data_IF_545584717648
#
_entry.id   IF_545584717648
#
_cell.length_a   1.000
_cell.length_b   1.000
_cell.length_c   1.000
_cell.angle_alpha   90.00
_cell.angle_beta   90.00
_cell.angle_gamma   90.00
#
_symmetry.space_group_name_H-M   'P 1'
#
loop_
_entity.id
_entity.type
_entity.pdbx_description
1 polymer ?
#
# COMPACT_ATOMS: atom_id res chain seq x y z
N UNK A 1 2.82 -22.11 5.54
CA UNK A 1 1.44 -22.79 6.43
C UNK A 1 0.54 -22.66 5.93
N UNK A 2 -0.01 -23.81 4.84
CA UNK A 2 -1.41 -23.54 4.66
C UNK A 2 -2.14 -23.21 6.02
N UNK A 3 -2.12 -21.90 6.52
CA UNK A 3 -3.79 -22.50 7.09
C UNK A 3 -5.29 -22.75 6.02
N UNK A 4 -5.41 -23.48 6.07
CA UNK A 4 -6.91 -23.87 5.37
C UNK A 4 -7.70 -22.83 6.22
N UNK A 5 -7.67 -21.25 5.96
CA UNK A 5 -9.10 -21.02 6.31
C UNK A 5 -10.02 -21.02 5.71
N UNK A 6 -10.24 -22.25 6.61
CA UNK A 6 -11.87 -22.38 5.34
C UNK A 6 -12.76 -21.36 5.82
N UNK A 7 -13.14 -20.25 5.05
CA UNK A 7 -14.10 -19.72 4.29
C UNK A 7 -14.82 -18.23 5.36
N UNK A 8 -14.39 -18.51 6.46
CA UNK A 8 -15.33 -16.74 7.09
C UNK A 8 -14.05 -15.92 8.50
N UNK A 9 -13.07 -16.43 8.36
CA UNK A 9 -11.85 -15.62 8.58
C UNK A 9 -10.99 -14.79 8.60
N UNK A 10 -10.30 -15.34 7.19
CA UNK A 10 -9.15 -14.56 5.88
C UNK A 10 -10.03 -13.47 4.96
N UNK A 11 -11.38 -13.75 4.76
CA UNK A 11 -12.05 -13.11 3.92
C UNK A 11 -12.47 -11.69 5.07
N UNK A 12 -12.44 -11.44 6.17
CA UNK A 12 -12.85 -10.66 6.55
C UNK A 12 -12.24 -9.11 6.61
N UNK A 13 -10.90 -9.39 6.56
CA UNK A 13 -10.09 -8.17 6.52
C UNK A 13 -9.77 -8.25 5.13
N UNK A 14 -9.72 -8.06 4.38
CA UNK A 14 -9.61 -8.30 2.82
C UNK A 14 -11.02 -7.50 1.88
N UNK A 15 -11.66 -8.00 3.10
CA UNK A 15 -13.56 -7.76 2.47
C UNK A 15 -13.82 -6.24 2.86
N UNK A 16 -12.76 -5.82 4.16
CA UNK A 16 -12.98 -4.62 5.01
C UNK A 16 -12.37 -3.61 4.18
N UNK A 17 -11.04 -4.08 3.83
CA UNK A 17 -9.94 -3.36 3.33
C UNK A 17 -10.35 -2.98 1.77
N UNK A 18 -10.86 -3.76 0.80
CA UNK A 18 -11.45 -3.56 -0.37
C UNK A 18 -12.08 -2.40 -0.81
N UNK A 19 -13.65 -1.84 0.57
CA UNK A 19 -14.21 -1.02 0.08
C UNK A 19 -13.76 0.01 0.68
N UNK A 20 -12.29 -0.12 1.70
CA UNK A 20 -12.04 1.19 2.51
C UNK A 20 -11.23 1.96 1.30
N UNK A 21 -10.39 1.33 0.67
CA UNK A 21 -9.38 1.30 -0.34
C UNK A 21 -9.87 2.27 -1.93
N UNK A 22 -11.32 1.35 -2.04
CA UNK A 22 -12.27 2.04 -2.84
C UNK A 22 -12.57 3.05 -2.43
N UNK A 23 -13.34 3.67 -1.63
CA UNK A 23 -13.81 4.99 -1.45
C UNK A 23 -12.64 5.71 -0.99
N UNK A 24 -11.57 5.72 -0.77
CA UNK A 24 -10.25 6.15 -0.77
C UNK A 24 -9.89 6.65 -2.60
N UNK A 25 -9.83 5.79 -3.42
CA UNK A 25 -9.65 6.05 -4.90
C UNK A 25 -10.91 7.11 -5.35
N UNK A 26 -12.10 6.52 -4.88
CA UNK A 26 -13.50 7.38 -4.69
C UNK A 26 -13.06 9.14 -4.51
N UNK A 27 -12.55 9.46 -3.22
CA UNK A 27 -12.15 10.32 -3.00
C UNK A 27 -11.40 11.25 -3.48
N UNK A 28 -9.82 10.20 -3.65
CA UNK A 28 -9.02 10.87 -4.68
C UNK A 28 -10.05 11.33 -5.62
N UNK A 29 -10.43 10.61 -6.63
CA UNK A 29 -11.09 10.85 -7.61
C UNK A 29 -12.37 12.28 -7.76
N UNK A 30 -12.79 12.29 -6.96
CA UNK A 30 -13.79 13.40 -7.07
C UNK A 30 -12.67 14.70 -6.35
N UNK A 31 -11.39 14.51 -5.81
CA UNK A 31 -10.99 15.52 -5.84
C UNK A 31 -10.06 16.42 -6.99
N UNK A 32 -10.60 15.49 -8.02
CA UNK A 32 -9.40 15.87 -9.20
C UNK A 32 -10.36 17.00 -10.36
N UNK A 33 -11.67 17.83 -9.81
CA UNK A 33 -12.12 18.66 -10.21
C UNK A 33 -12.16 19.88 -9.29
N UNK A 34 -10.72 19.91 -8.72
CA UNK A 34 -10.49 20.99 -8.14
C UNK A 34 -11.42 21.90 -7.25
N UNK A 35 -11.51 22.48 -6.93
CA UNK A 35 -12.19 23.31 -5.45
C UNK A 35 -13.44 23.82 -5.84
N UNK A 36 -13.62 24.11 -6.76
CA UNK A 36 -15.07 24.32 -7.64
C UNK A 36 -16.30 23.51 -8.01
N UNK A 37 -15.49 22.36 -7.95
CA UNK A 37 -16.14 20.98 -8.57
C UNK A 37 -16.50 20.80 -9.58
N UNK A 38 -16.05 21.85 -10.79
CA UNK A 38 -16.64 21.73 -11.90
C UNK A 38 -15.34 21.13 -13.20
N UNK A 39 -15.49 20.35 -13.70
CA UNK A 39 -14.35 19.52 -14.86
C UNK A 39 -13.95 20.50 -15.80
N UNK A 40 -12.94 20.79 -16.05
CA UNK A 40 -12.11 21.41 -17.35
C UNK A 40 -11.93 22.89 -16.66
N UNK A 41 -11.88 23.11 -15.38
CA UNK A 41 -11.26 24.10 -14.89
C UNK A 41 -10.01 24.72 -14.96
N UNK A 42 -9.22 25.67 -14.45
CA UNK A 42 -8.25 25.94 -14.47
C UNK A 42 -7.67 24.87 -13.02
N UNK A 43 -8.58 24.94 -11.92
CA UNK A 43 -8.25 24.48 -10.37
C UNK A 43 -8.29 22.82 -10.89
N UNK A 44 -8.20 21.98 -11.83
CA UNK A 44 -8.96 20.78 -12.18
C UNK A 44 -7.03 19.94 -11.60
N UNK A 45 -6.90 19.02 -11.07
CA UNK A 45 -5.88 18.31 -10.21
C UNK A 45 -5.67 17.34 -11.11
N UNK A 46 -4.48 16.66 -11.94
CA UNK A 46 -4.53 15.75 -12.20
C UNK A 46 -4.27 14.55 -11.62
N UNK A 47 -5.11 13.80 -10.67
CA UNK A 47 -4.92 12.69 -10.09
C UNK A 47 -4.29 11.72 -10.35
N UNK A 48 -3.54 10.79 -10.11
CA UNK A 48 -3.26 9.32 -10.84
C UNK A 48 -2.94 8.44 -9.18
N UNK A 49 -3.52 7.46 -9.81
CA UNK A 49 -3.66 6.18 -8.59
C UNK A 49 -2.48 5.12 -9.53
N UNK A 50 -1.17 4.33 -8.57
CA UNK A 50 -1.12 2.83 -9.01
C UNK A 50 -1.38 1.91 -8.24
N UNK A 51 -1.48 0.67 -8.04
CA UNK A 51 -1.85 -0.33 -7.20
C UNK A 51 -1.23 -1.73 -7.17
N UNK A 52 -0.11 -1.77 -5.58
CA UNK A 52 0.51 -2.95 -5.63
C UNK A 52 0.03 -3.86 -4.19
N UNK A 53 0.39 -4.75 -5.01
CA UNK A 53 -0.42 -5.90 -4.24
C UNK A 53 0.99 -6.64 -4.00
N UNK A 54 0.79 -6.47 -2.39
CA UNK A 54 2.45 -7.22 -1.90
C UNK A 54 1.91 -8.68 -0.87
N UNK A 55 2.78 -9.69 -1.22
CA UNK A 55 2.66 -11.03 -0.49
C UNK A 55 4.09 -11.73 -0.99
N UNK A 56 4.23 -12.73 -0.96
CA UNK A 56 5.49 -13.51 -1.13
C UNK A 56 6.50 -12.88 -2.46
N UNK A 57 7.79 -12.90 -2.18
CA UNK A 57 8.63 -12.33 -3.76
C UNK A 57 7.88 -13.43 -5.01
N UNK A 58 8.26 -14.34 -4.49
CA UNK A 58 8.34 -15.78 -5.75
C UNK A 58 7.87 -17.08 -5.32
N UNK A 59 7.20 -17.65 -5.53
CA UNK A 59 6.65 -18.97 -5.37
C UNK A 59 6.61 -19.89 -6.75
N UNK A 60 7.75 -20.36 -7.70
CA UNK A 60 7.89 -21.18 -8.86
C UNK A 60 6.97 -22.32 -8.97
N UNK A 61 6.55 -22.56 -7.51
CA UNK A 61 5.62 -23.52 -7.76
C UNK A 61 3.65 -23.34 -7.35
N UNK A 62 4.06 -21.71 -7.41
CA UNK A 62 2.60 -21.09 -7.35
C UNK A 62 1.44 -21.42 -6.07
N UNK A 63 2.25 -21.94 -5.42
CA UNK A 63 1.61 -21.99 -3.95
C UNK A 63 1.32 -20.74 -3.20
N UNK A 64 2.13 -19.96 -3.26
CA UNK A 64 1.27 -18.53 -2.55
C UNK A 64 1.11 -17.37 -3.65
N UNK A 65 0.96 -16.40 -3.61
CA UNK A 65 0.89 -14.87 -4.09
C UNK A 65 2.03 -14.34 -3.60
N UNK A 66 2.42 -13.61 -5.37
CA UNK A 66 3.32 -13.04 -5.28
C UNK A 66 3.08 -11.47 -5.11
N UNK A 67 4.43 -10.80 -5.19
CA UNK A 67 4.02 -9.38 -4.72
C UNK A 67 3.89 -8.83 -6.69
N UNK A 68 2.76 -7.98 -6.84
CA UNK A 68 2.26 -7.71 -8.18
C UNK A 68 1.95 -6.32 -8.03
N UNK A 69 2.29 -5.42 -9.37
CA UNK A 69 1.76 -4.34 -9.86
C UNK A 69 0.18 -4.51 -10.87
N UNK A 70 -0.46 -3.94 -10.69
CA UNK A 70 -1.62 -4.14 -11.47
C UNK A 70 -2.05 -3.09 -12.38
N UNK A 71 -2.22 -3.46 -13.55
CA UNK A 71 -2.93 -2.48 -14.32
C UNK A 71 -4.58 -2.72 -15.01
N UNK A 72 -5.40 -2.05 -14.49
CA UNK A 72 -6.69 -2.95 -14.85
C UNK A 72 -6.70 -4.18 -13.87
N UNK A 73 -7.40 -5.15 -14.45
CA UNK A 73 -7.24 -6.35 -13.46
C UNK A 73 -6.05 -7.20 -13.93
N UNK A 74 -5.47 -6.73 -14.62
CA UNK A 74 -4.14 -7.36 -15.06
C UNK A 74 -2.91 -7.75 -14.23
N UNK A 75 -2.39 -8.44 -13.82
CA UNK A 75 -1.32 -8.85 -12.66
C UNK A 75 -0.15 -9.00 -13.31
N UNK A 76 0.92 -8.05 -12.70
CA UNK A 76 2.20 -8.47 -13.42
C UNK A 76 2.65 -8.81 -11.90
N UNK A 77 4.21 -10.02 -12.33
CA UNK A 77 4.62 -10.19 -11.17
C UNK A 77 6.20 -9.73 -10.86
N UNK A 78 6.39 -9.69 -9.79
CA UNK A 78 7.41 -8.80 -9.60
C UNK A 78 8.80 -9.77 -9.93
N UNK A 79 8.98 -10.85 -9.87
CA UNK A 79 10.37 -11.30 -10.39
C UNK A 79 10.15 -11.58 -12.05
N UNK A 80 9.27 -11.63 -12.83
CA UNK A 80 9.10 -11.96 -14.20
C UNK A 80 9.33 -10.76 -15.16
N UNK A 81 8.06 -9.81 -14.65
CA UNK A 81 7.53 -9.28 -16.02
C UNK A 81 7.33 -8.05 -15.45
N UNK A 82 7.16 -7.25 -14.12
CA UNK A 82 6.49 -6.27 -13.58
C UNK A 82 6.74 -5.11 -13.52
N UNK A 83 8.55 -4.79 -13.62
CA UNK A 83 8.97 -3.68 -14.28
C UNK A 83 8.81 -3.44 -15.68
N UNK A 84 8.48 -4.10 -16.99
CA UNK A 84 7.76 -3.42 -18.18
C UNK A 84 6.69 -2.74 -17.94
N UNK A 85 6.08 -2.75 -16.94
CA UNK A 85 4.41 -2.40 -16.80
C UNK A 85 4.59 -0.86 -15.47
N UNK A 86 6.14 -0.66 -15.17
CA UNK A 86 5.90 0.42 -13.91
C UNK A 86 4.90 2.01 -14.75
N UNK A 87 5.76 2.25 -16.04
CA UNK A 87 5.60 3.13 -17.01
C UNK A 87 4.03 3.46 -16.90
N UNK A 88 3.32 2.03 -16.73
CA UNK A 88 1.95 2.22 -17.36
C UNK A 88 0.64 2.08 -16.31
N UNK A 89 1.43 1.71 -14.80
CA UNK A 89 1.00 1.21 -13.87
C UNK A 89 -0.17 2.62 -13.37
N UNK A 90 0.59 3.80 -13.31
CA UNK A 90 -0.57 4.86 -12.73
C UNK A 90 -2.16 4.93 -13.88
N UNK A 91 -2.80 5.08 -12.95
CA UNK A 91 -4.26 5.34 -13.79
C UNK A 91 -4.80 6.49 -13.57
N UNK A 92 -5.08 7.24 -14.54
CA UNK A 92 -5.66 8.42 -14.30
C UNK A 92 -7.29 9.01 -14.06
N UNK A 93 -6.98 9.43 -12.80
CA UNK A 93 -8.73 9.39 -11.88
C UNK A 93 -9.35 9.96 -12.20
N UNK A 94 -9.00 11.46 -13.26
CA UNK A 94 -9.84 12.31 -14.15
C UNK A 94 -10.96 11.74 -14.75
N UNK A 95 -10.28 9.76 -15.52
CA UNK A 95 -11.20 9.51 -16.75
C UNK A 95 -12.13 8.66 -16.04
N UNK A 96 -12.84 8.12 -16.75
CA UNK A 96 -13.64 6.73 -16.20
C UNK A 96 -12.77 4.98 -16.61
N UNK A 97 -12.47 5.67 -17.41
CA UNK A 97 -11.19 4.11 -17.93
C UNK A 97 -10.15 4.47 -16.43
N UNK A 98 -9.63 5.24 -16.28
CA UNK A 98 -8.49 5.25 -15.26
C UNK A 98 -9.44 4.52 -13.39
N UNK A 99 -10.76 5.23 -13.65
CA UNK A 99 -11.64 4.95 -12.04
C UNK A 99 -12.11 3.47 -12.06
N UNK A 100 -12.50 3.09 -13.56
CA UNK A 100 -12.88 1.74 -13.75
C UNK A 100 -11.38 1.10 -13.27
N UNK A 101 -10.32 0.86 -14.07
CA UNK A 101 -9.04 -0.13 -14.08
C UNK A 101 -8.62 -0.09 -12.05
N UNK A 102 -8.79 1.10 -11.35
CA UNK A 102 -8.29 1.15 -10.53
C UNK A 102 -9.69 0.23 -9.68
N UNK A 103 -10.45 -0.09 -9.63
CA UNK A 103 -11.18 -0.75 -9.03
C UNK A 103 -11.08 -2.22 -9.44
N UNK A 104 -10.78 -2.50 -10.84
CA UNK A 104 -10.54 -3.42 -11.27
C UNK A 104 -9.48 -4.20 -10.49
N UNK A 105 -8.40 -3.40 -10.34
CA UNK A 105 -7.26 -3.79 -9.62
C UNK A 105 -7.87 -4.03 -7.86
N UNK A 106 -8.37 -3.48 -7.64
CA UNK A 106 -8.57 -3.80 -5.79
C UNK A 106 -9.14 -4.80 -6.21
N UNK A 107 -10.60 -4.95 -7.14
CA UNK A 107 -11.37 -6.30 -7.49
C UNK A 107 -10.54 -7.40 -7.18
N UNK A 108 -9.06 -7.50 -7.89
CA UNK A 108 -8.45 -8.60 -8.46
C UNK A 108 -7.84 -9.05 -7.17
N UNK A 109 -7.56 -8.14 -6.16
CA UNK A 109 -6.72 -8.56 -4.58
C UNK A 109 -7.27 -10.27 -4.47
N UNK A 110 -6.27 -10.89 -4.03
CA UNK A 110 -6.95 -12.29 -3.24
C UNK A 110 -5.88 -12.65 -1.48
N UNK A 111 -6.02 -13.44 -1.14
CA UNK A 111 -5.65 -13.23 0.42
C UNK A 111 -5.03 -14.18 0.38
N UNK A 112 -3.44 -14.05 0.07
CA UNK A 112 -2.75 -15.45 0.11
C UNK A 112 -1.08 -15.33 0.23
N UNK A 113 -0.28 -15.74 0.85
CA UNK A 113 1.37 -15.64 1.01
C UNK A 113 1.45 -14.90 1.89
N UNK A 114 2.65 -14.62 2.16
CA UNK A 114 3.67 -14.37 3.12
C UNK A 114 3.30 -12.31 3.18
N UNK A 115 3.89 -11.59 4.10
CA UNK A 115 3.67 -10.02 3.91
C UNK A 115 4.94 -9.24 3.71
N UNK A 116 5.61 -9.40 2.91
CA UNK A 116 6.88 -8.63 2.56
C UNK A 116 6.72 -7.47 1.88
N UNK A 117 6.39 -6.62 2.75
CA UNK A 117 6.43 -5.42 2.65
C UNK A 117 7.65 -4.42 2.00
N UNK A 118 8.30 -4.89 1.75
CA UNK A 118 9.47 -4.77 1.31
C UNK A 118 9.74 -4.91 -0.10
N UNK A 119 9.06 -6.10 -0.22
CA UNK A 119 8.66 -5.64 -2.77
C UNK A 119 8.08 -5.20 -2.62
N UNK A 120 6.92 -5.00 -1.99
CA UNK A 120 5.69 -3.81 -2.02
C UNK A 120 6.10 -2.49 -2.20
N UNK A 121 6.90 -2.11 -1.39
CA UNK A 121 7.68 -0.76 -1.52
C UNK A 121 8.94 -0.44 -2.77
N UNK A 122 9.57 -2.26 -2.11
CA UNK A 122 10.83 -1.84 -4.26
C UNK A 122 9.88 -1.43 -5.40
N UNK A 123 8.63 -2.06 -5.61
CA UNK A 123 7.88 -1.69 -6.53
C UNK A 123 7.24 -0.55 -6.68
N UNK A 124 6.85 -0.07 -5.70
CA UNK A 124 6.57 1.17 -5.83
C UNK A 124 7.20 2.42 -5.96
N UNK A 125 8.48 2.39 -5.32
CA UNK A 125 9.65 3.01 -5.95
C UNK A 125 10.03 2.83 -7.35
N UNK A 126 10.06 1.58 -7.89
CA UNK A 126 10.16 1.27 -9.46
C UNK A 126 8.97 1.83 -10.10
N UNK A 127 7.59 2.14 -9.82
CA UNK A 127 6.62 2.69 -10.47
C UNK A 127 6.91 4.07 -10.61
N UNK A 128 7.37 4.58 -9.51
CA UNK A 128 7.49 6.23 -8.69
C UNK A 128 8.93 6.64 -9.91
N UNK A 129 9.70 6.01 -9.86
CA UNK A 129 10.86 6.30 -10.85
C UNK A 129 10.93 6.16 -12.51
N UNK A 130 10.09 5.18 -13.06
CA UNK A 130 9.20 4.83 -14.48
C UNK A 130 8.38 6.32 -14.36
N UNK A 131 7.84 7.26 -13.45
CA UNK A 131 7.05 8.06 -13.80
C UNK A 131 8.02 9.33 -13.50
N UNK A 132 8.36 9.82 -13.41
CA UNK A 132 9.24 10.91 -13.14
C UNK A 132 7.83 12.07 -12.79
N UNK A 133 7.95 13.65 -12.52
CA UNK A 133 7.60 14.84 -12.51
C UNK A 133 8.18 14.86 -13.84
N UNK A 134 6.86 15.99 -14.66
CA UNK A 134 7.46 16.48 -15.91
C UNK A 134 8.62 17.76 -15.60
N UNK A 135 9.22 18.24 -15.85
CA UNK A 135 9.69 19.54 -16.09
C UNK A 135 8.96 20.37 -15.84
N UNK A 136 9.24 21.24 -14.80
CA UNK A 136 8.20 22.89 -14.79
C UNK A 136 7.06 22.31 -13.53
N UNK A 137 6.33 20.92 -13.46
CA UNK A 137 5.45 20.81 -12.70
C UNK A 137 5.37 20.56 -11.39
N UNK A 138 4.64 20.83 -10.58
CA UNK A 138 4.89 20.14 -9.11
C UNK A 138 3.42 19.21 -8.75
N UNK A 139 4.31 17.90 -8.49
CA UNK A 139 3.43 17.00 -7.76
C UNK A 139 3.89 16.22 -6.47
N UNK A 140 2.58 16.12 -6.05
CA UNK A 140 3.00 15.75 -4.81
C UNK A 140 3.06 13.94 -4.68
N UNK A 141 3.84 13.35 -3.98
CA UNK A 141 4.40 12.32 -4.78
C UNK A 141 4.26 11.14 -3.36
N UNK A 142 2.87 10.55 -3.28
CA UNK A 142 2.59 9.82 -1.91
C UNK A 142 2.28 7.89 -2.81
N UNK A 143 2.84 7.56 -0.91
CA UNK A 143 2.79 6.32 -1.45
C UNK A 143 1.42 5.86 0.28
N UNK A 144 0.70 5.03 0.33
CA UNK A 144 -0.12 4.51 1.39
C UNK A 144 0.13 2.93 1.56
N UNK A 145 0.61 2.85 2.45
CA UNK A 145 1.00 1.01 2.72
C UNK A 145 -0.16 0.86 3.80
N UNK A 146 -0.94 0.09 3.30
CA UNK A 146 -1.65 -1.03 4.18
C UNK A 146 -1.58 -2.35 4.47
N UNK A 147 -1.66 -2.93 5.63
CA UNK A 147 -1.10 -4.07 6.46
C UNK A 147 -1.90 -4.58 7.02
N UNK A 148 -2.48 -5.95 6.92
CA UNK A 148 -3.35 -6.43 8.00
C UNK A 148 -2.67 -7.39 8.89
N UNK A 149 -1.09 -7.41 8.53
CA UNK A 149 -0.42 -8.45 9.13
C UNK A 149 0.80 -7.62 9.48
N UNK A 150 2.09 -8.64 10.39
CA UNK A 150 3.18 -8.35 10.47
C UNK A 150 4.10 -8.75 9.37
N UNK A 151 5.56 -7.94 8.94
CA UNK A 151 6.17 -8.00 7.97
C UNK A 151 6.93 -9.33 8.50
N UNK A 152 7.05 -10.28 7.21
CA UNK A 152 7.89 -11.81 7.26
C UNK A 152 6.73 -12.65 6.36
N UNK A 153 7.09 -13.48 7.03
CA UNK A 153 6.53 -15.36 6.24
C UNK A 153 5.66 -15.82 7.16
N UNK A 154 5.39 -15.81 8.64
CA UNK A 154 4.64 -15.93 9.16
C UNK A 154 4.14 -14.97 9.87
N UNK A 155 2.47 -15.05 9.80
CA UNK A 155 1.67 -13.87 10.23
C UNK A 155 1.39 -14.10 11.33
N UNK A 156 1.71 -15.00 12.31
CA UNK A 156 1.54 -14.78 13.99
C UNK A 156 3.08 -14.26 14.57
N UNK A 157 4.14 -13.98 13.89
CA UNK A 157 5.46 -13.52 14.10
C UNK A 157 5.98 -12.14 13.35
N UNK A 158 6.44 -11.39 13.88
CA UNK A 158 6.94 -10.16 13.45
C UNK A 158 8.66 -10.60 13.19
N UNK A 159 8.68 -10.46 11.80
CA UNK A 159 10.10 -10.65 11.19
C UNK A 159 10.70 -9.67 10.98
N UNK A 160 12.08 -9.15 11.70
CA UNK A 160 12.77 -8.01 11.79
C UNK A 160 13.72 -7.58 10.60
N UNK A 161 14.12 -8.94 10.08
CA UNK A 161 14.76 -8.77 8.94
C UNK A 161 14.19 -8.49 7.87
N UNK A 162 12.90 -9.20 7.56
CA UNK A 162 11.69 -8.07 6.62
C UNK A 162 11.15 -6.92 6.77
N UNK A 163 11.37 -6.33 8.28
CA UNK A 163 11.08 -5.19 8.59
C UNK A 163 12.25 -4.07 8.48
N UNK A 164 13.58 -4.75 8.58
CA UNK A 164 14.53 -3.36 8.19
C UNK A 164 14.59 -3.56 6.75
N UNK A 165 14.49 -4.36 5.77
CA UNK A 165 14.16 -4.68 4.44
C UNK A 165 13.25 -3.50 3.51
N UNK A 166 12.40 -3.33 4.68
CA UNK A 166 10.92 -2.81 4.16
C UNK A 166 11.49 -1.13 4.02
N UNK A 167 11.69 -1.28 5.90
CA UNK A 167 12.20 0.29 6.05
C UNK A 167 13.40 1.03 5.43
N UNK A 168 14.45 0.38 4.50
CA UNK A 168 15.30 0.42 3.69
C UNK A 168 14.60 0.64 2.30
N UNK A 169 13.90 0.36 1.91
CA UNK A 169 12.29 1.01 0.92
C UNK A 169 12.15 2.25 1.04
N UNK A 170 11.26 1.94 2.20
CA UNK A 170 10.76 3.64 2.79
C UNK A 170 11.53 4.60 2.72
N UNK A 171 12.91 4.27 3.53
CA UNK A 171 13.94 5.31 3.10
C UNK A 171 14.30 5.98 1.91
N UNK A 172 14.33 5.15 1.00
CA UNK A 172 14.62 5.60 -0.91
C UNK A 172 13.49 6.16 -0.95
N UNK A 173 12.13 5.61 -0.83
CA UNK A 173 11.28 7.09 -1.22
C UNK A 173 11.03 7.94 -0.50
N UNK A 174 11.30 8.22 1.09
CA UNK A 174 11.31 9.45 1.44
C UNK A 174 12.62 10.65 1.08
N UNK A 175 13.74 9.85 0.74
CA UNK A 175 14.76 10.79 0.50
C UNK A 175 14.83 11.15 -1.42
N UNK A 176 13.60 10.27 -1.87
CA UNK A 176 13.06 10.79 -3.48
C UNK A 176 11.95 11.79 -3.19
N UNK A 177 11.28 12.53 -1.98
CA UNK A 177 10.64 13.57 -1.56
C UNK A 177 9.17 12.99 -1.42
N UNK A 178 9.30 11.45 -1.55
CA UNK A 178 7.92 10.64 -1.05
C UNK A 178 7.36 11.10 0.39
N UNK A 179 6.17 11.55 0.47
CA UNK A 179 5.12 10.81 1.60
C UNK A 179 4.78 10.04 1.84
N UNK A 180 5.13 9.06 2.75
CA UNK A 180 4.59 7.94 3.21
C UNK A 180 3.70 7.91 4.22
N UNK A 181 2.49 7.19 3.47
CA UNK A 181 1.19 6.90 4.90
C UNK A 181 1.08 5.68 5.20
N UNK A 182 0.77 4.94 6.82
CA UNK A 182 0.99 3.73 6.96
C UNK A 182 -0.52 3.14 7.48
N UNK A 183 -1.05 2.49 7.17
CA UNK A 183 -2.36 2.01 7.72
C UNK A 183 -2.15 0.60 8.32
N UNK A 184 -2.14 0.60 9.05
CA UNK A 184 -2.11 -0.89 10.11
C UNK A 184 -3.75 -1.22 10.64
N UNK A 185 -4.10 -2.64 10.26
CA UNK A 185 -5.24 -3.14 10.22
C UNK A 185 -5.19 -4.17 11.11
N UNK A 186 -4.16 -4.88 11.77
CA UNK A 186 -4.12 -5.62 12.74
C UNK A 186 -4.71 -5.62 14.43
N UNK A 187 -4.95 -6.69 15.11
CA UNK A 187 -5.29 -6.60 16.28
C UNK A 187 -3.89 -6.07 18.05
N UNK A 188 -4.29 -4.91 18.15
CA UNK A 188 -3.68 -4.13 18.67
C UNK A 188 -2.71 -2.92 18.38
N UNK A 189 -3.04 -2.79 17.05
CA UNK A 189 -2.56 -1.75 16.09
C UNK A 189 -2.96 0.01 17.14
N UNK A 190 -1.60 0.41 17.15
CA UNK A 190 -2.28 1.44 17.95
C UNK A 190 -1.22 2.92 17.21
N UNK A 191 -1.37 3.80 16.83
CA UNK A 191 -1.03 5.09 16.27
C UNK A 191 -0.66 5.93 17.55
N UNK A 192 -1.27 5.87 18.22
CA UNK A 192 -0.99 6.84 19.04
C UNK A 192 0.02 6.37 20.22
N UNK A 193 0.54 5.80 20.48
CA UNK A 193 1.50 5.04 21.60
C UNK A 193 2.87 4.95 20.78
N UNK A 194 4.25 5.05 21.04
CA UNK A 194 5.37 4.76 20.31
C UNK A 194 5.68 3.47 20.79
N UNK A 195 5.82 2.28 19.37
CA UNK A 195 6.38 1.14 19.48
C UNK A 195 7.73 1.22 20.08
N UNK A 196 8.07 -0.96 20.02
CA UNK A 196 9.15 -0.83 20.67
C UNK A 196 9.45 -2.14 19.38
N UNK A 197 10.75 -2.00 19.17
CA UNK A 197 11.58 -2.77 18.23
C UNK A 197 11.78 -4.09 18.70
N UNK A 198 12.30 -4.26 20.10
CA UNK A 198 12.22 -5.36 20.74
C UNK A 198 11.09 -6.05 21.83
N UNK A 199 10.06 -4.90 21.85
CA UNK A 199 8.38 -5.50 22.36
C UNK A 199 8.22 -7.16 21.93
N UNK A 200 6.78 -7.07 22.09
CA UNK A 200 5.92 -8.26 21.66
C UNK A 200 6.08 -7.80 20.06
N UNK A 201 5.25 -8.86 19.38
CA UNK A 201 5.60 -8.66 17.61
C UNK A 201 4.36 -7.44 17.42
N UNK A 202 3.17 -7.05 18.66
CA UNK A 202 2.33 -5.98 18.14
C UNK A 202 3.07 -5.03 18.23
N UNK A 203 4.00 -4.88 19.38
CA UNK A 203 4.70 -3.68 19.51
C UNK A 203 5.81 -3.04 18.80
N UNK A 204 6.14 -4.52 18.46
CA UNK A 204 6.99 -4.28 16.96
C UNK A 204 6.58 -3.81 15.73
N UNK A 205 5.59 -4.72 15.68
CA UNK A 205 4.33 -3.99 14.72
C UNK A 205 4.30 -2.84 14.26
N UNK A 206 4.04 -1.79 15.14
CA UNK A 206 3.41 -0.49 15.41
C UNK A 206 4.68 0.19 15.67
N UNK A 207 5.92 -0.44 16.12
CA UNK A 207 7.62 0.51 15.73
C UNK A 207 7.29 0.81 14.08
N UNK A 208 7.24 -0.74 13.63
CA UNK A 208 7.61 -0.84 12.53
C UNK A 208 6.71 0.18 11.71
N UNK A 209 5.26 0.06 11.72
CA UNK A 209 4.58 1.37 10.96
C UNK A 209 4.91 2.67 11.22
N UNK A 210 5.29 3.38 12.02
CA UNK A 210 5.27 4.62 12.91
C UNK A 210 6.78 4.45 12.14
N UNK A 211 7.51 3.92 12.04
CA UNK A 211 9.39 3.97 11.16
C UNK A 211 9.17 3.96 9.80
N UNK A 212 8.44 2.93 9.14
CA UNK A 212 7.74 2.93 7.61
C UNK A 212 7.38 4.46 6.93
N UNK A 213 6.23 4.91 7.64
CA UNK A 213 5.65 6.54 7.23
C UNK A 213 6.41 7.30 7.27
N UNK A 214 6.47 8.49 7.19
CA UNK A 214 7.14 10.08 7.42
C UNK A 214 6.68 10.08 9.02
N UNK A 215 6.67 10.01 9.39
CA UNK A 215 6.42 9.81 11.40
C UNK A 215 7.81 9.95 11.52
N UNK A 216 8.64 8.99 10.83
CA UNK A 216 9.80 8.88 11.66
C UNK A 216 10.17 8.69 12.84
N UNK A 217 8.93 7.56 13.32
CA UNK A 217 9.12 7.00 14.32
C UNK A 217 8.96 6.88 15.56
N UNK A 218 8.06 8.09 15.48
CA UNK A 218 7.46 9.33 16.64
C UNK A 218 6.01 9.49 16.10
N UNK A 219 4.86 9.41 17.29
CA UNK A 219 3.53 10.04 16.72
C UNK A 219 3.87 11.11 16.80
N UNK A 220 2.93 11.61 15.58
CA UNK A 220 2.96 13.31 15.49
C UNK A 220 1.53 13.56 14.79
N UNK A 221 1.24 15.12 14.85
CA UNK A 221 -0.09 15.25 14.40
C UNK A 221 0.43 16.62 13.14
N UNK A 222 0.08 16.38 12.10
CA UNK A 222 -0.84 15.05 11.94
C UNK A 222 0.23 13.78 11.67
N UNK A 223 -0.58 12.44 12.22
CA UNK A 223 0.25 11.38 12.04
C UNK A 223 0.23 10.74 10.39
N UNK A 224 1.49 10.30 10.00
CA UNK A 224 1.46 9.48 8.86
C UNK A 224 1.31 8.00 9.05
N UNK A 225 0.59 7.50 10.13
CA UNK A 225 0.65 6.54 10.77
C UNK A 225 -1.21 6.49 11.29
N UNK A 226 -1.95 5.83 10.42
CA UNK A 226 -2.99 5.63 10.88
C UNK A 226 -3.30 3.86 11.57
N UNK A 227 -3.89 3.64 12.59
CA UNK A 227 -4.72 2.81 13.22
C UNK A 227 -5.90 1.98 12.55
N UNK A 228 -6.46 1.03 12.89
CA UNK A 228 -7.35 0.43 13.00
C UNK A 228 -7.64 -0.76 13.64
N UNK A 229 -7.73 -1.40 14.98
CA UNK A 229 -7.75 -2.14 15.52
C UNK A 229 -8.66 -3.29 14.76
N UNK A 230 -9.47 -2.92 14.15
CA UNK A 230 -10.31 -4.08 13.81
C UNK A 230 -10.88 -3.69 12.28
N UNK A 231 -11.39 -4.18 11.64
CA UNK A 231 -12.27 -3.88 9.85
C UNK A 231 -13.18 -2.95 10.09
N UNK A 232 -13.99 -3.09 11.51
CA UNK A 232 -15.14 -1.96 11.04
C UNK A 232 -14.83 -0.41 11.70
N UNK A 233 -13.45 -0.67 12.05
CA UNK A 233 -13.08 1.39 12.40
C UNK A 233 -12.71 1.76 10.95
N UNK A 234 -12.39 1.23 10.00
CA UNK A 234 -11.98 1.30 8.22
C UNK A 234 -12.91 2.24 7.80
#
# INVERSE_FOLDING_TARGET
YRRDYSSSAGDTRLNALKPAVTNFSNTVAAKTVGVDGVAGTADDVNHRIAVVGYASRYDSNKRWKNTEVFVGANQYNYNTNASQYYGSAFQDMHTPTGKANITASIGAFDADGATYTNYGLEMANGILNANPVPDGETRNRVIVLFTDGYPGRNADNFDRNAANAALTQATIAKNNGVSLYSVGIFPGADATTAGDYNGSNTDAANWFMQQVSSNNGTPQSPSYYLSAADAGTL
#
